data_IF_392284650468
#
_entry.id   IF_392284650468
#
_cell.length_a   1.000
_cell.length_b   1.000
_cell.length_c   1.000
_cell.angle_alpha   90.00
_cell.angle_beta   90.00
_cell.angle_gamma   90.00
#
_symmetry.space_group_name_H-M   'P 1'
#
loop_
_entity.id
_entity.type
_entity.pdbx_description
1 polymer ?
#
# COMPACT_ATOMS: atom_id res chain seq x y z
N UNK A 1 -5.39 -45.91 38.49
CA UNK A 1 -4.82 -44.45 38.44
C UNK A 1 -4.88 -44.32 36.63
N UNK A 2 -5.55 -43.67 35.84
CA UNK A 2 -4.86 -43.88 34.69
C UNK A 2 -3.71 -42.34 35.15
N UNK A 3 -2.45 -43.09 34.53
CA UNK A 3 -1.49 -42.19 34.41
C UNK A 3 -1.66 -41.38 33.22
N UNK A 4 -2.35 -40.92 32.94
CA UNK A 4 -2.30 -40.05 31.49
C UNK A 4 -1.56 -37.86 32.21
N UNK A 5 -0.87 -38.19 31.41
CA UNK A 5 0.40 -36.72 31.53
C UNK A 5 -0.18 -35.38 31.20
N UNK A 6 -0.23 -34.48 32.26
CA UNK A 6 -0.86 -33.31 32.18
C UNK A 6 -0.85 -32.77 30.88
N UNK A 7 -1.74 -32.32 29.98
CA UNK A 7 -2.13 -31.29 28.92
C UNK A 7 -1.84 -30.30 28.73
N UNK A 8 -0.70 -29.97 28.05
CA UNK A 8 -0.48 -28.49 27.42
C UNK A 8 -1.46 -27.35 27.67
N UNK A 9 -1.20 -26.48 28.09
CA UNK A 9 -2.66 -25.29 28.75
C UNK A 9 -2.87 -24.56 27.09
N UNK A 10 -4.32 -24.26 27.11
CA UNK A 10 -4.70 -23.91 26.05
C UNK A 10 -4.21 -22.70 25.69
N UNK A 11 -3.37 -22.51 24.27
CA UNK A 11 -3.15 -21.02 24.36
C UNK A 11 -4.15 -19.90 23.92
N UNK A 12 -3.87 -18.98 23.91
CA UNK A 12 -5.38 -18.35 23.64
C UNK A 12 -5.21 -17.57 21.66
N UNK A 13 -6.47 -16.83 21.62
CA UNK A 13 -6.69 -16.65 20.16
C UNK A 13 -5.71 -15.65 20.09
N UNK A 14 -4.94 -15.52 18.96
CA UNK A 14 -4.11 -14.40 18.46
C UNK A 14 -5.14 -12.68 18.26
N UNK A 15 -6.07 -13.06 18.01
CA UNK A 15 -7.08 -11.72 17.53
C UNK A 15 -6.96 -11.10 18.73
N UNK A 16 -6.46 -9.90 18.97
CA UNK A 16 -6.26 -8.72 20.19
C UNK A 16 -7.60 -9.14 21.21
N UNK A 17 -8.72 -9.07 20.63
CA UNK A 17 -10.25 -8.97 21.82
C UNK A 17 -10.94 -10.17 21.61
N UNK A 18 -10.25 -11.48 21.24
CA UNK A 18 -10.68 -12.50 21.59
C UNK A 18 -10.71 -13.35 22.60
N UNK A 19 -11.63 -13.81 23.20
CA UNK A 19 -11.20 -14.27 24.66
C UNK A 19 -11.28 -15.84 24.44
N UNK A 20 -11.23 -16.39 23.29
CA UNK A 20 -11.26 -17.70 22.93
C UNK A 20 -9.99 -18.41 22.77
N UNK A 21 -9.75 -19.62 23.49
CA UNK A 21 -8.95 -20.72 22.85
C UNK A 21 -8.37 -20.82 21.55
N UNK A 22 -7.18 -20.29 21.07
CA UNK A 22 -6.77 -21.31 19.87
C UNK A 22 -6.99 -22.68 19.39
N UNK A 23 -7.86 -23.08 18.73
CA UNK A 23 -7.47 -24.81 17.92
C UNK A 23 -7.25 -25.20 16.81
N UNK A 24 -6.81 -24.24 16.10
CA UNK A 24 -5.20 -24.31 15.45
C UNK A 24 -4.58 -23.02 14.96
N UNK A 25 -3.53 -23.16 14.57
CA UNK A 25 -2.66 -21.53 13.98
C UNK A 25 -2.59 -20.66 14.86
N UNK A 26 -2.99 -20.76 16.26
CA UNK A 26 -3.31 -19.53 17.16
C UNK A 26 -4.74 -19.08 16.91
N UNK A 27 -5.57 -19.24 16.32
CA UNK A 27 -6.94 -18.74 16.03
C UNK A 27 -8.32 -19.67 16.75
N UNK A 28 -9.29 -19.14 17.28
CA UNK A 28 -10.42 -20.27 17.52
C UNK A 28 -11.30 -20.22 16.56
N UNK A 29 -11.85 -21.50 16.93
CA UNK A 29 -12.97 -21.68 15.55
C UNK A 29 -13.69 -21.16 14.68
N UNK A 30 -14.18 -19.80 15.06
CA UNK A 30 -14.97 -18.61 15.31
C UNK A 30 -13.84 -17.66 14.06
N UNK A 31 -12.54 -17.36 14.50
CA UNK A 31 -11.28 -16.52 13.84
C UNK A 31 -10.94 -17.76 12.48
N UNK A 32 -10.93 -18.91 12.52
CA UNK A 32 -10.37 -19.68 11.66
C UNK A 32 -10.86 -19.49 9.89
N UNK A 33 -12.09 -19.53 9.67
CA UNK A 33 -12.58 -18.78 8.43
C UNK A 33 -12.35 -17.37 7.91
N UNK A 34 -12.17 -16.64 8.36
CA UNK A 34 -11.82 -15.91 8.32
C UNK A 34 -9.72 -15.20 8.08
N UNK A 35 -9.37 -15.85 8.53
CA UNK A 35 -7.72 -16.16 8.48
C UNK A 35 -7.46 -17.37 6.83
N UNK A 36 -8.14 -18.25 6.96
CA UNK A 36 -8.36 -19.09 5.92
C UNK A 36 -8.58 -18.81 4.46
N UNK A 37 -9.60 -17.52 4.45
CA UNK A 37 -9.85 -16.78 3.46
C UNK A 37 -8.99 -15.97 3.11
N UNK A 38 -8.58 -15.45 3.84
CA UNK A 38 -6.80 -14.50 3.70
C UNK A 38 -6.16 -15.12 3.29
N UNK A 39 -5.06 -16.16 3.94
CA UNK A 39 -4.36 -17.35 3.53
C UNK A 39 -5.04 -17.25 1.41
N UNK A 40 -5.90 -18.24 1.20
CA UNK A 40 -6.30 -18.32 -0.12
C UNK A 40 -6.91 -17.15 -0.84
N UNK A 41 -6.69 -15.85 -0.41
CA UNK A 41 -6.91 -14.73 -1.41
C UNK A 41 -5.24 -14.15 -1.46
N UNK A 42 -4.28 -14.63 -0.80
CA UNK A 42 -2.60 -14.20 -0.73
C UNK A 42 -2.23 -15.59 -2.16
N UNK A 43 -3.16 -16.46 -2.41
CA UNK A 43 -2.09 -17.78 -3.28
C UNK A 43 -1.07 -18.04 -2.66
N UNK A 44 -0.82 -19.27 -3.78
CA UNK A 44 0.64 -20.08 -3.34
C UNK A 44 1.67 -19.03 -3.53
N UNK A 45 3.18 -19.23 -2.18
CA UNK A 45 4.40 -18.55 -2.83
C UNK A 45 4.38 -18.08 -4.31
N UNK A 46 4.63 -19.71 -5.01
CA UNK A 46 4.23 -19.33 -6.23
C UNK A 46 3.79 -19.20 -7.05
N UNK A 47 2.47 -18.47 -6.64
CA UNK A 47 1.46 -17.52 -7.44
C UNK A 47 1.96 -16.38 -7.33
N UNK A 48 2.40 -16.30 -6.06
CA UNK A 48 3.66 -14.75 -5.87
C UNK A 48 4.62 -14.49 -7.05
N UNK A 49 5.25 -15.29 -7.54
CA UNK A 49 6.20 -15.03 -7.90
C UNK A 49 7.41 -15.84 -7.44
N UNK A 50 7.14 -16.27 -6.76
CA UNK A 50 8.41 -17.04 -5.44
C UNK A 50 8.30 -18.52 -5.93
N UNK A 51 9.26 -18.08 -7.14
CA UNK A 51 9.01 -19.96 -8.27
C UNK A 51 10.45 -20.71 -8.42
N UNK A 52 10.93 -21.40 -9.17
CA UNK A 52 12.08 -21.81 -9.52
C UNK A 52 12.82 -20.30 -9.98
N UNK A 53 12.35 -19.82 -10.99
CA UNK A 53 13.06 -19.05 -11.56
C UNK A 53 13.17 -17.79 -10.39
N UNK A 54 12.80 -17.18 -9.70
CA UNK A 54 13.20 -16.55 -8.47
C UNK A 54 14.36 -17.09 -7.92
N UNK A 55 14.43 -18.28 -7.53
CA UNK A 55 15.31 -19.09 -6.81
C UNK A 55 16.52 -19.02 -7.44
N UNK A 56 16.43 -19.08 -9.01
CA UNK A 56 17.70 -18.94 -9.91
C UNK A 56 18.24 -17.52 -9.61
N UNK A 57 17.33 -16.31 -9.68
CA UNK A 57 17.82 -15.38 -9.67
C UNK A 57 18.06 -14.53 -8.40
N UNK A 58 17.58 -15.32 -7.45
CA UNK A 58 18.16 -14.58 -6.13
C UNK A 58 19.42 -15.63 -5.68
N UNK A 59 19.62 -16.31 -6.09
CA UNK A 59 20.75 -16.84 -5.82
C UNK A 59 22.08 -16.21 -6.29
N UNK A 60 21.91 -15.96 -8.03
CA UNK A 60 22.72 -14.90 -8.71
C UNK A 60 22.50 -14.05 -8.15
N UNK A 61 22.00 -12.92 -7.54
CA UNK A 61 22.01 -11.38 -6.93
C UNK A 61 22.55 -11.79 -5.88
N UNK A 62 22.62 -12.56 -5.06
CA UNK A 62 23.43 -12.76 -3.62
C UNK A 62 24.79 -13.05 -3.99
N UNK A 63 24.93 -13.67 -4.79
CA UNK A 63 26.53 -13.96 -5.45
C UNK A 63 27.62 -13.06 -6.03
N UNK A 64 26.71 -12.00 -6.53
CA UNK A 64 26.60 -11.01 -6.81
C UNK A 64 27.03 -9.95 -5.53
N UNK A 65 26.19 -9.87 -4.54
CA UNK A 65 25.87 -8.91 -3.59
C UNK A 65 26.20 -9.52 -2.26
N UNK A 66 27.23 -10.25 -1.71
CA UNK A 66 27.67 -11.38 -0.44
C UNK A 66 26.87 -10.01 0.79
N UNK A 67 27.17 -9.24 0.96
CA UNK A 67 26.93 -8.61 2.07
C UNK A 67 25.60 -7.64 2.03
N UNK A 68 25.53 -7.43 3.57
CA UNK A 68 24.15 -7.00 3.71
C UNK A 68 24.19 -5.34 4.01
N UNK A 69 22.87 -4.97 3.23
CA UNK A 69 23.15 -3.56 2.89
C UNK A 69 22.71 -2.69 4.14
N UNK A 70 21.91 -3.23 4.58
CA UNK A 70 21.90 -2.63 6.40
C UNK A 70 23.40 -2.28 7.11
N UNK A 71 24.08 -3.33 7.16
CA UNK A 71 25.06 -3.37 8.10
C UNK A 71 26.44 -2.54 6.98
N UNK A 72 26.33 -2.25 5.93
CA UNK A 72 26.97 -1.62 4.82
C UNK A 72 27.29 -0.04 4.96
N UNK A 73 26.03 -0.04 5.31
CA UNK A 73 25.47 1.52 5.52
C UNK A 73 25.91 1.66 6.59
N UNK A 74 26.30 0.79 7.78
CA UNK A 74 26.75 1.68 9.29
C UNK A 74 28.02 1.05 9.38
N UNK A 75 28.74 0.94 8.49
CA UNK A 75 30.59 0.41 7.94
C UNK A 75 30.91 -0.84 8.77
N UNK A 76 29.82 -2.22 9.33
CA UNK A 76 29.14 -3.63 9.23
C UNK A 76 29.70 -4.50 7.83
N UNK A 77 30.34 -5.56 8.21
CA UNK A 77 30.75 -6.69 7.74
C UNK A 77 29.66 -7.81 7.75
N UNK A 78 28.50 -7.93 7.11
CA UNK A 78 28.03 -9.17 7.60
C UNK A 78 27.18 -9.93 6.14
N UNK A 79 27.37 -11.15 6.15
CA UNK A 79 26.66 -12.26 5.12
C UNK A 79 25.49 -11.69 4.90
N UNK A 80 25.10 -11.22 3.78
CA UNK A 80 23.81 -11.37 3.24
C UNK A 80 23.36 -12.94 2.87
N UNK A 81 22.25 -13.30 3.36
CA UNK A 81 21.83 -14.35 3.42
C UNK A 81 19.70 -14.30 2.57
N UNK A 82 19.62 -13.21 1.93
CA UNK A 82 17.61 -13.62 1.57
C UNK A 82 18.05 -11.71 0.93
N UNK A 83 17.16 -12.03 -0.47
CA UNK A 83 16.89 -10.90 -1.31
C UNK A 83 15.68 -10.16 -0.81
N UNK A 84 15.55 -8.95 -0.52
CA UNK A 84 14.57 -8.46 0.44
C UNK A 84 14.09 -7.31 -1.16
N UNK A 85 12.78 -7.03 -1.08
CA UNK A 85 12.12 -5.89 -2.26
C UNK A 85 11.99 -4.77 -0.88
N UNK A 86 13.09 -3.43 -1.44
CA UNK A 86 13.07 -2.22 -0.69
C UNK A 86 11.49 -1.85 -0.75
N UNK A 87 10.85 -1.66 -1.53
CA UNK A 87 9.65 -1.92 -1.70
C UNK A 87 8.36 -2.74 -2.23
N UNK A 88 7.36 -3.20 -1.19
CA UNK A 88 6.82 -4.38 -0.97
C UNK A 88 6.07 -4.39 -2.38
N UNK A 89 6.20 -5.66 -2.84
CA UNK A 89 5.57 -5.96 -4.41
C UNK A 89 4.50 -5.75 -4.15
N UNK A 90 3.67 -6.54 -3.48
CA UNK A 90 2.35 -6.40 -2.69
C UNK A 90 1.08 -7.13 -4.22
N UNK A 91 1.76 -8.05 -4.80
CA UNK A 91 1.80 -8.42 -6.20
C UNK A 91 1.58 -7.70 -7.55
N UNK A 92 2.56 -6.78 -7.55
CA UNK A 92 2.98 -6.30 -8.67
C UNK A 92 4.30 -7.20 -9.56
N UNK A 93 3.89 -7.62 -10.47
CA UNK A 93 4.79 -8.47 -10.82
C UNK A 93 6.23 -7.62 -11.71
N UNK A 94 6.17 -6.90 -12.02
CA UNK A 94 6.84 -5.47 -12.60
C UNK A 94 7.92 -5.06 -11.36
N UNK A 95 7.11 -4.60 -10.49
CA UNK A 95 7.98 -4.16 -8.99
C UNK A 95 8.81 -5.30 -8.02
N UNK A 96 7.96 -6.43 -8.98
CA UNK A 96 8.74 -8.15 -7.77
C UNK A 96 9.99 -7.98 -8.89
N UNK A 97 10.08 -8.18 -10.17
CA UNK A 97 11.16 -8.55 -11.06
C UNK A 97 12.20 -6.75 -11.62
N UNK A 98 11.81 -6.07 -10.90
CA UNK A 98 12.95 -4.96 -10.87
C UNK A 98 13.93 -5.08 -10.07
N UNK A 99 15.56 -5.21 -10.21
CA UNK A 99 16.18 -5.31 -9.86
C UNK A 99 16.62 -4.25 -8.65
N UNK A 100 16.62 -3.17 -8.85
CA UNK A 100 16.67 -1.94 -8.62
C UNK A 100 16.12 -1.99 -7.25
N UNK A 101 14.84 -2.46 -7.08
CA UNK A 101 13.88 -2.55 -5.90
C UNK A 101 14.29 -4.40 -5.28
N UNK A 102 15.95 -4.77 -5.53
CA UNK A 102 15.95 -5.48 -4.78
C UNK A 102 17.47 -5.01 -3.64
N UNK A 103 17.28 -5.79 -3.01
CA UNK A 103 18.33 -5.71 -1.48
C UNK A 103 18.61 -6.83 -0.88
N UNK A 104 20.01 -7.03 -0.95
CA UNK A 104 20.66 -8.01 -0.05
C UNK A 104 20.74 -7.63 1.63
N UNK A 105 20.40 -8.60 2.26
CA UNK A 105 20.12 -8.34 3.36
C UNK A 105 20.53 -9.67 4.27
N UNK A 106 20.80 -9.73 5.53
CA UNK A 106 20.50 -10.91 6.77
C UNK A 106 19.59 -11.28 6.94
N UNK A 107 19.37 -12.53 7.79
CA UNK A 107 17.71 -12.69 8.28
C UNK A 107 18.09 -11.32 9.07
N UNK A 108 18.42 -11.10 10.13
CA UNK A 108 18.28 -10.53 11.04
C UNK A 108 17.58 -9.02 10.60
N UNK A 109 18.07 -8.15 10.23
CA UNK A 109 17.77 -7.38 9.40
C UNK A 109 16.81 -7.22 8.49
N UNK A 110 16.23 -8.10 7.32
CA UNK A 110 15.61 -8.85 7.07
C UNK A 110 14.00 -8.52 7.91
N UNK A 111 14.16 -9.70 9.01
CA UNK A 111 13.34 -9.48 9.89
C UNK A 111 12.69 -8.37 10.99
N UNK A 112 13.98 -7.04 11.17
CA UNK A 112 13.33 -6.26 11.86
C UNK A 112 12.75 -5.57 10.27
N UNK A 113 12.83 -4.91 9.47
CA UNK A 113 12.61 -4.13 8.30
C UNK A 113 10.79 -4.72 8.36
N UNK A 114 10.66 -5.89 8.02
CA UNK A 114 9.54 -6.75 8.11
C UNK A 114 8.33 -5.61 9.31
N UNK A 115 9.50 -6.35 10.77
CA UNK A 115 8.69 -5.63 11.96
C UNK A 115 8.60 -4.48 12.33
N UNK A 116 9.60 -3.38 11.29
CA UNK A 116 9.35 -1.87 11.54
C UNK A 116 8.52 -1.14 10.83
N UNK A 117 8.89 -1.32 9.15
CA UNK A 117 8.36 -1.17 8.24
C UNK A 117 7.31 -1.96 7.36
N UNK A 118 7.34 -3.07 7.46
CA UNK A 118 6.11 -3.45 6.77
C UNK A 118 4.94 -3.79 7.79
N UNK A 119 5.14 -3.60 8.76
CA UNK A 119 4.45 -4.04 10.19
C UNK A 119 3.58 -5.54 9.94
N UNK A 120 4.55 -6.05 9.97
CA UNK A 120 3.96 -7.51 9.09
C UNK A 120 2.84 -7.90 8.71
N UNK A 121 2.61 -7.22 7.64
CA UNK A 121 1.87 -7.30 6.64
C UNK A 121 1.64 -7.18 5.57
N UNK A 122 1.59 -8.94 4.56
CA UNK A 122 1.99 -8.77 3.41
C UNK A 122 -0.15 -8.47 3.52
N UNK A 123 -0.42 -7.83 2.49
CA UNK A 123 -1.81 -7.43 1.85
C UNK A 123 -1.47 -7.19 0.41
N UNK A 124 -2.10 -8.34 -0.29
CA UNK A 124 -2.47 -8.36 -1.52
C UNK A 124 -2.89 -6.75 -1.83
N UNK A 125 -1.88 -6.02 -2.45
CA UNK A 125 -3.25 -5.06 -3.18
C UNK A 125 -3.65 -5.68 -4.96
N UNK A 126 -4.65 -5.70 -5.25
CA UNK A 126 -5.13 -5.97 -6.97
C UNK A 126 -4.18 -5.48 -7.33
N UNK A 127 -3.93 -5.05 -8.31
CA UNK A 127 -2.46 -4.43 -9.35
C UNK A 127 -3.39 -3.58 -9.29
N UNK A 128 -2.68 -1.95 -9.70
CA UNK A 128 -3.38 -1.00 -9.95
C UNK A 128 -3.51 -0.64 -10.77
N UNK A 129 -5.17 -1.33 -11.70
CA UNK A 129 -5.37 -0.82 -12.55
C UNK A 129 -5.18 0.72 -12.40
N UNK A 130 -4.62 1.06 -13.51
CA UNK A 130 -3.98 2.39 -13.45
C UNK A 130 -5.43 3.45 -13.11
N UNK A 131 -5.52 4.08 -12.12
CA UNK A 131 -7.06 4.48 -11.91
C UNK A 131 -7.04 5.70 -13.34
N UNK A 132 -8.16 5.56 -14.63
CA UNK A 132 -8.28 5.86 -15.40
C UNK A 132 -7.98 7.72 -14.99
N UNK A 133 -7.02 8.22 -15.04
CA UNK A 133 -6.60 9.64 -15.08
C UNK A 133 -7.53 10.17 -15.42
N UNK A 134 -8.58 10.16 -16.04
CA UNK A 134 -10.07 10.74 -16.09
C UNK A 134 -11.11 10.60 -15.23
N UNK A 135 -11.01 10.72 -14.07
CA UNK A 135 -11.99 10.33 -13.02
C UNK A 135 -12.05 12.16 -12.84
N UNK A 136 -11.43 13.11 -12.92
CA UNK A 136 -12.33 14.46 -13.01
C UNK A 136 -12.53 14.79 -14.14
N UNK A 137 -14.22 14.30 -14.11
CA UNK A 137 -15.16 15.06 -15.20
C UNK A 137 -15.63 16.26 -15.49
N UNK A 138 -14.86 17.26 -15.23
CA UNK A 138 -15.18 18.52 -15.10
C UNK A 138 -14.69 18.70 -16.59
N UNK A 139 -16.21 19.47 -17.53
CA UNK A 139 -16.05 20.06 -18.60
C UNK A 139 -15.97 21.32 -18.98
N UNK A 140 -15.09 22.28 -20.14
CA UNK A 140 -15.29 23.44 -20.07
C UNK A 140 -16.68 23.38 -20.38
N UNK A 141 -17.24 24.49 -20.13
CA UNK A 141 -18.60 25.08 -19.62
C UNK A 141 -19.58 24.75 -18.65
N UNK A 142 -18.79 23.28 -17.39
CA UNK A 142 -19.56 23.08 -16.55
C UNK A 142 -19.48 24.14 -15.05
N UNK A 143 -20.60 24.30 -14.64
CA UNK A 143 -21.14 25.23 -13.62
C UNK A 143 -20.41 24.25 -12.23
N UNK A 144 -19.61 24.62 -11.68
CA UNK A 144 -18.67 24.79 -10.16
C UNK A 144 -19.15 25.40 -9.39
N UNK A 145 -18.80 25.01 -7.77
CA UNK A 145 -18.39 26.16 -7.04
C UNK A 145 -17.65 25.80 -6.01
N UNK A 146 -16.86 26.93 -5.47
CA UNK A 146 -15.46 27.18 -4.32
C UNK A 146 -16.06 25.78 -3.12
N UNK A 147 -15.45 24.60 -3.04
CA UNK A 147 -15.35 23.25 -1.88
C UNK A 147 -14.51 23.79 -0.69
N UNK A 148 -13.61 24.58 -0.79
CA UNK A 148 -12.27 24.89 0.10
C UNK A 148 -12.46 25.90 0.18
N UNK A 149 -12.32 26.40 1.72
CA UNK A 149 -11.66 27.84 2.30
C UNK A 149 -10.44 28.90 1.71
N UNK A 150 -9.54 27.56 1.10
CA UNK A 150 -8.59 28.70 0.27
C UNK A 150 -9.12 29.27 -1.00
N UNK A 151 -9.86 28.36 -1.95
CA UNK A 151 -10.65 28.83 -3.12
C UNK A 151 -11.46 30.21 -3.04
N UNK A 152 -12.42 30.04 -2.00
CA UNK A 152 -12.97 31.33 -1.59
C UNK A 152 -12.58 32.35 -1.19
N UNK A 153 -11.30 32.31 -0.63
CA UNK A 153 -10.90 33.52 -0.29
C UNK A 153 -9.86 33.90 -1.46
N UNK A 154 -9.85 33.18 -2.39
CA UNK A 154 -8.55 33.00 -3.50
C UNK A 154 -9.64 34.17 -4.93
N UNK A 155 -10.96 33.92 -4.82
CA UNK A 155 -11.93 33.99 -5.93
C UNK A 155 -12.93 35.37 -5.22
N UNK A 156 -12.35 35.88 -3.70
CA UNK A 156 -13.02 36.43 -2.97
C UNK A 156 -14.86 36.60 -3.19
N UNK A 157 -15.30 35.42 -3.04
CA UNK A 157 -16.46 34.60 -3.29
C UNK A 157 -16.72 33.88 -2.13
N UNK A 158 -18.40 33.97 -1.74
CA UNK A 158 -18.83 32.99 -0.91
C UNK A 158 -19.03 31.36 -1.61
N UNK A 159 -19.52 31.01 0.02
CA UNK A 159 -19.42 28.95 -0.48
C UNK A 159 -21.22 29.05 -1.25
N UNK A 160 -21.97 29.83 -1.87
CA UNK A 160 -22.62 29.87 -2.66
C UNK A 160 -22.77 30.24 -4.13
N UNK A 161 -21.51 30.84 -4.24
CA UNK A 161 -20.87 31.26 -5.37
C UNK A 161 -20.89 29.92 -6.58
N UNK A 162 -21.13 30.23 -7.79
CA UNK A 162 -21.16 29.61 -8.71
C UNK A 162 -20.04 30.26 -10.27
N UNK A 163 -19.33 29.72 -10.62
CA UNK A 163 -18.28 29.36 -11.65
C UNK A 163 -18.47 28.87 -13.03
N UNK A 164 -18.28 29.38 -14.40
CA UNK A 164 -18.33 28.62 -14.95
C UNK A 164 -16.77 28.36 -15.88
N UNK A 165 -16.68 26.67 -15.94
CA UNK A 165 -15.31 26.56 -16.36
C UNK A 165 -15.10 27.22 -17.79
N UNK A 166 -13.93 28.28 -17.62
CA UNK A 166 -13.12 28.96 -19.09
C UNK A 166 -12.32 27.87 -19.75
N UNK A 167 -11.35 27.32 -19.13
CA UNK A 167 -10.53 26.68 -19.78
C UNK A 167 -10.22 25.24 -18.59
N UNK A 168 -9.20 24.33 -19.24
CA UNK A 168 -8.70 23.11 -18.37
C UNK A 168 -7.40 22.54 -18.87
N UNK A 169 -6.02 22.72 -17.95
CA UNK A 169 -5.00 22.52 -18.34
C UNK A 169 -4.48 21.69 -17.05
N UNK A 170 -4.13 20.42 -17.59
CA UNK A 170 -3.72 19.54 -16.57
C UNK A 170 -4.91 19.17 -15.44
N UNK A 171 -4.41 19.63 -14.78
CA UNK A 171 -5.51 19.02 -13.42
C UNK A 171 -6.04 20.32 -12.68
N UNK A 172 -5.82 21.68 -13.26
CA UNK A 172 -6.42 23.27 -13.05
C UNK A 172 -7.52 23.63 -13.73
N UNK A 173 -8.58 24.13 -13.11
CA UNK A 173 -9.39 24.95 -13.96
C UNK A 173 -9.57 26.38 -13.75
N UNK A 174 -9.70 26.81 -15.30
CA UNK A 174 -9.67 28.51 -14.79
C UNK A 174 -11.36 28.95 -14.73
N UNK A 175 -11.44 30.07 -13.89
CA UNK A 175 -12.81 30.30 -13.58
C UNK A 175 -12.52 31.62 -13.37
N UNK A 176 -13.54 32.75 -13.75
CA UNK A 176 -13.46 34.08 -13.92
C UNK A 176 -14.21 34.22 -12.96
N UNK A 177 -13.36 35.87 -11.66
CA UNK A 177 -14.72 36.02 -10.26
C UNK A 177 -15.34 37.07 -11.10
N UNK A 178 -16.10 37.53 -10.36
CA UNK A 178 -17.28 38.68 -10.26
C UNK A 178 -16.87 40.02 -10.71
N UNK A 179 -15.43 40.29 -10.51
CA UNK A 179 -14.96 41.44 -10.99
C UNK A 179 -13.92 41.51 -12.20
N UNK A 180 -14.16 39.92 -13.00
CA UNK A 180 -13.27 39.52 -14.18
C UNK A 180 -12.27 39.22 -14.00
N UNK A 181 -11.45 38.82 -13.11
CA UNK A 181 -10.00 38.59 -12.96
C UNK A 181 -9.94 36.97 -13.20
N UNK A 182 -9.28 36.75 -14.08
CA UNK A 182 -9.04 34.92 -14.04
C UNK A 182 -8.22 34.56 -13.39
N UNK A 183 -8.47 33.26 -12.83
CA UNK A 183 -8.10 32.44 -11.41
C UNK A 183 -8.17 30.63 -11.85
N UNK A 184 -6.76 30.69 -12.05
CA UNK A 184 -6.00 28.99 -12.06
C UNK A 184 -5.71 28.68 -11.20
N UNK A 185 -6.49 27.57 -10.20
CA UNK A 185 -6.63 26.76 -9.44
C UNK A 185 -7.27 25.17 -9.79
N UNK A 186 -6.51 24.49 -9.07
CA UNK A 186 -6.51 22.94 -8.58
C UNK A 186 -8.40 22.57 -8.91
N UNK A 187 -8.58 21.58 -9.58
CA UNK A 187 -9.83 20.82 -9.74
C UNK A 187 -10.70 20.57 -8.37
N UNK A 188 -9.26 20.13 -7.44
CA UNK A 188 -10.12 19.45 -6.01
C UNK A 188 -10.19 20.64 -5.12
N UNK A 189 -9.98 21.83 -5.45
CA UNK A 189 -10.92 23.25 -4.70
C UNK A 189 -11.95 23.14 -5.31
N UNK A 190 -12.79 22.59 -5.87
CA UNK A 190 -14.28 22.74 -6.86
C UNK A 190 -14.80 21.53 -6.68
N UNK A 191 -16.23 21.54 -6.37
CA UNK A 191 -17.27 20.96 -6.82
C UNK A 191 -18.07 21.24 -7.99
N UNK A 192 -18.60 20.11 -8.77
CA UNK A 192 -19.80 20.59 -9.50
C UNK A 192 -20.92 20.71 -9.18
N UNK A 193 -21.80 21.65 -9.71
CA UNK A 193 -23.26 21.98 -9.60
C UNK A 193 -23.66 21.59 -10.49
N UNK A 194 -24.34 20.34 -10.02
CA UNK A 194 -25.60 19.62 -11.20
C UNK A 194 -27.05 20.47 -10.49
N UNK A 195 -27.75 21.22 -11.94
CA UNK A 195 -28.73 22.05 -12.17
C UNK A 195 -29.92 20.69 -11.40
#
# INVERSE_FOLDING_TARGET
MSNRPPQRAKRPCLVGSCKDFASNKGYCDQHQNRIKQKDRERGTAHQRGYDARWEKERTKFLDENPLCADHRKRGLIEAATVVDHIVPHKGDQVLFWDKNNWQPLCKSCHDRKTATEDKGGWSYQPPVTQKPVDCYVFKVGEIVQAATAYAIDTLSCGWTDIFEIKSIEDKKIEVHDADGFVHRLHHSHFKAVTA
#
